data_IF_998534628509
#
_entry.id   IF_998534628509
#
_cell.length_a   1.000
_cell.length_b   1.000
_cell.length_c   1.000
_cell.angle_alpha   90.00
_cell.angle_beta   90.00
_cell.angle_gamma   90.00
#
_symmetry.space_group_name_H-M   'P 1'
#
loop_
_entity.id
_entity.type
_entity.pdbx_description
1 polymer ?
#
# COMPACT_ATOMS: atom_id res chain seq x y z
N UNK A 1 -13.43 -0.33 -0.54
CA UNK A 1 -13.07 -0.94 -1.54
C UNK A 1 -11.96 -1.75 -1.96
N UNK A 2 -11.13 -1.28 -1.73
CA UNK A 2 -9.87 -2.64 -1.78
C UNK A 2 -8.57 -2.46 -0.72
N UNK A 3 -7.88 -3.52 -0.55
CA UNK A 3 -6.40 -4.03 0.40
C UNK A 3 -5.61 -4.10 -0.46
N UNK A 4 -4.54 -3.76 -0.89
CA UNK A 4 -3.53 -4.82 -1.57
C UNK A 4 -2.13 -4.66 -0.91
N UNK A 5 -1.89 -5.96 -0.94
CA UNK A 5 -0.65 -6.96 -0.39
C UNK A 5 0.21 -7.38 -1.09
N UNK A 6 1.81 -7.16 -0.94
CA UNK A 6 2.92 -7.82 -1.50
C UNK A 6 3.46 -8.50 -0.80
N UNK A 7 3.86 -10.09 -0.80
CA UNK A 7 4.87 -10.76 0.00
C UNK A 7 5.81 -11.33 -0.93
N UNK A 8 6.86 -12.15 -0.02
CA UNK A 8 7.45 -13.24 -1.05
C UNK A 8 6.55 -14.37 -1.42
N UNK A 9 5.35 -14.38 -0.66
CA UNK A 9 4.49 -15.40 -1.05
C UNK A 9 3.51 -15.32 -2.19
N UNK A 10 3.42 -13.87 -2.32
CA UNK A 10 2.18 -13.76 -3.59
C UNK A 10 1.44 -11.99 -3.64
N UNK A 11 0.90 -11.95 -4.45
CA UNK A 11 -0.22 -10.63 -4.46
C UNK A 11 -1.61 -10.45 -4.07
N UNK A 12 -2.07 -10.08 -3.31
CA UNK A 12 -2.94 -10.29 -3.12
C UNK A 12 -4.01 -9.01 -3.48
N UNK A 13 -5.22 -8.29 -4.05
CA UNK A 13 -5.50 -7.49 -3.98
C UNK A 13 -7.21 -7.90 -3.38
N UNK A 14 -7.89 -7.49 -2.29
CA UNK A 14 -8.40 -7.75 -1.31
C UNK A 14 -9.42 -7.16 -1.31
N UNK A 15 -10.87 -7.38 -1.58
CA UNK A 15 -12.12 -6.54 -1.32
C UNK A 15 -12.17 -6.31 0.43
N UNK A 16 -12.33 -4.80 0.01
CA UNK A 16 -12.62 -4.79 1.55
C UNK A 16 -13.87 -3.55 1.52
N UNK A 17 -14.86 -3.75 0.74
CA UNK A 17 -16.23 -3.11 0.76
C UNK A 17 -16.97 -3.37 1.75
N UNK A 18 -16.83 -2.79 2.99
CA UNK A 18 -17.69 -3.61 3.99
C UNK A 18 -19.02 -2.87 3.79
N UNK A 19 -19.51 -1.59 3.11
CA UNK A 19 -20.66 -1.68 2.68
C UNK A 19 -21.88 -2.52 1.72
N UNK A 20 -21.53 -3.07 0.95
CA UNK A 20 -21.43 -4.10 -0.19
C UNK A 20 -21.50 -5.64 0.38
N UNK A 21 -20.15 -5.83 1.16
CA UNK A 21 -20.08 -7.32 1.55
C UNK A 21 -20.81 -7.16 2.58
N UNK A 22 -21.34 -6.58 3.71
CA UNK A 22 -21.17 -6.32 5.29
C UNK A 22 -20.37 -7.21 6.28
N UNK A 23 -20.81 -7.03 7.51
CA UNK A 23 -19.78 -7.78 8.27
C UNK A 23 -20.14 -9.26 8.12
N UNK A 24 -19.16 -9.74 7.25
CA UNK A 24 -19.06 -11.06 7.17
C UNK A 24 -17.91 -11.77 7.66
N UNK A 25 -17.69 -13.05 7.67
CA UNK A 25 -16.43 -14.48 7.81
C UNK A 25 -15.41 -13.79 7.06
N UNK A 26 -15.28 -13.07 5.52
CA UNK A 26 -14.16 -12.73 4.62
C UNK A 26 -13.67 -11.07 5.47
N UNK A 27 -14.14 -10.09 6.08
CA UNK A 27 -14.41 -9.15 6.62
C UNK A 27 -13.67 -9.45 7.48
N UNK A 28 -13.52 -10.21 8.64
CA UNK A 28 -13.16 -10.38 9.53
C UNK A 28 -12.09 -11.30 9.42
N UNK A 29 -12.06 -12.30 8.55
CA UNK A 29 -10.62 -12.74 8.64
C UNK A 29 -9.72 -11.65 7.96
N UNK A 30 -9.94 -10.49 6.91
CA UNK A 30 -9.53 -9.68 6.50
C UNK A 30 -8.81 -8.48 7.91
N UNK A 31 -9.49 -8.61 8.65
CA UNK A 31 -9.32 -7.54 9.61
C UNK A 31 -8.30 -8.15 10.77
N UNK A 32 -8.17 -9.69 11.02
CA UNK A 32 -7.37 -10.27 11.63
C UNK A 32 -5.99 -10.49 11.46
N UNK A 33 -6.11 -10.57 9.77
CA UNK A 33 -4.99 -10.62 9.49
C UNK A 33 -4.04 -8.99 9.14
N UNK A 34 -4.95 -7.87 8.98
CA UNK A 34 -4.20 -6.39 9.29
C UNK A 34 -3.84 -6.76 10.46
N UNK A 35 -4.96 -6.45 11.95
CA UNK A 35 -4.14 -6.25 12.59
C UNK A 35 -2.96 -7.12 13.47
N UNK A 36 -2.60 -8.50 12.81
CA UNK A 36 -1.88 -9.30 13.01
C UNK A 36 -0.30 -8.99 11.98
N UNK A 37 -0.60 -8.31 11.01
CA UNK A 37 0.55 -7.49 10.41
C UNK A 37 1.05 -6.08 10.66
N UNK A 38 0.21 -5.37 11.41
CA UNK A 38 0.58 -4.28 12.10
C UNK A 38 0.74 -4.10 13.25
N UNK A 39 1.10 -5.16 14.22
CA UNK A 39 1.16 -5.79 15.42
C UNK A 39 2.19 -5.81 15.59
N UNK A 40 2.32 -7.00 14.51
CA UNK A 40 4.22 -7.90 15.26
C UNK A 40 5.36 -7.40 14.81
N UNK A 41 6.64 -6.22 15.60
CA UNK A 41 7.21 -5.92 14.94
C UNK A 41 7.90 -6.63 14.12
N UNK A 42 8.15 -8.11 14.04
CA UNK A 42 9.23 -8.69 13.56
C UNK A 42 8.54 -8.25 11.82
N UNK A 43 7.26 -8.20 11.66
CA UNK A 43 6.63 -7.56 10.38
C UNK A 43 6.83 -6.52 10.23
N UNK A 44 7.86 -6.22 8.60
CA UNK A 44 7.78 -4.75 8.24
C UNK A 44 7.02 -4.33 7.03
N UNK A 45 6.17 -3.63 7.26
CA UNK A 45 4.99 -3.48 6.40
C UNK A 45 5.81 -1.83 5.55
N UNK A 46 5.60 -2.13 3.83
CA UNK A 46 6.27 -0.76 3.16
C UNK A 46 4.66 -0.40 2.77
N UNK A 47 5.19 1.23 2.95
CA UNK A 47 4.16 1.79 2.54
C UNK A 47 4.09 3.16 1.76
N UNK A 48 3.50 3.92 0.95
CA UNK A 48 4.04 4.80 0.01
C UNK A 48 2.72 6.24 1.24
N UNK A 49 3.41 7.31 1.19
CA UNK A 49 2.10 8.44 1.54
C UNK A 49 1.27 7.71 2.73
N UNK A 50 1.68 7.09 3.50
CA UNK A 50 0.57 6.04 4.01
C UNK A 50 -0.09 6.48 5.51
N UNK A 51 0.27 8.06 5.66
CA UNK A 51 -0.99 8.53 7.02
C UNK A 51 -2.36 7.78 6.39
N UNK A 52 -2.86 8.60 5.00
CA UNK A 52 -4.18 8.26 4.74
C UNK A 52 -4.61 7.09 4.52
N UNK A 53 -3.31 6.02 4.25
CA UNK A 53 -4.05 4.56 4.34
C UNK A 53 -4.11 4.05 5.78
N UNK A 54 -3.71 4.46 6.70
CA UNK A 54 -3.27 4.40 7.77
C UNK A 54 -4.98 4.22 8.81
N UNK A 55 -5.10 5.85 8.20
CA UNK A 55 -6.74 6.10 8.82
C UNK A 55 -7.95 5.32 8.25
N UNK A 56 -7.65 5.12 7.14
CA UNK A 56 -8.69 4.11 6.33
C UNK A 56 -8.58 2.72 7.04
N UNK A 57 -7.33 1.91 7.25
CA UNK A 57 -7.11 0.74 7.67
C UNK A 57 -7.78 1.01 8.83
N UNK A 58 -7.40 1.72 10.01
CA UNK A 58 -7.67 2.18 11.52
C UNK A 58 -9.64 2.19 11.38
N UNK A 59 -9.54 2.82 10.58
CA UNK A 59 -11.39 2.68 10.41
C UNK A 59 -12.18 1.21 10.05
N UNK A 60 -11.47 0.41 9.12
CA UNK A 60 -11.77 -0.60 8.98
C UNK A 60 -11.55 -1.54 9.66
N UNK A 61 -10.91 -1.49 10.82
CA UNK A 61 -10.46 -2.30 11.98
C UNK A 61 -10.56 -1.74 13.28
N UNK A 62 -11.78 -1.07 13.89
CA UNK A 62 -12.52 -0.82 14.70
C UNK A 62 -11.67 -1.17 15.84
N UNK A 63 -11.81 -2.44 16.31
CA UNK A 63 -10.74 -3.43 16.95
C UNK A 63 -9.58 -2.96 17.62
N UNK A 64 -8.71 -2.01 17.02
CA UNK A 64 -7.55 -1.05 17.72
C UNK A 64 -5.88 -1.92 17.36
N UNK A 65 -5.92 -2.80 16.81
CA UNK A 65 -4.77 -3.33 16.10
C UNK A 65 -3.89 -3.15 15.43
N UNK A 66 -4.48 -2.04 14.81
CA UNK A 66 -3.51 -1.09 13.51
C UNK A 66 -2.57 0.41 14.18
N UNK A 67 -1.21 -0.14 14.04
CA UNK A 67 -0.54 0.35 14.33
C UNK A 67 0.38 1.08 13.21
N UNK A 68 0.45 2.23 13.23
CA UNK A 68 1.70 2.50 11.93
C UNK A 68 3.09 2.56 12.69
N UNK A 69 3.53 1.82 13.67
CA UNK A 69 4.64 1.98 14.30
C UNK A 69 6.06 1.19 13.52
N UNK A 70 5.19 -0.22 13.08
CA UNK A 70 6.33 -1.04 12.16
C UNK A 70 6.09 -0.88 10.61
N UNK A 71 5.51 0.71 9.94
CA UNK A 71 5.77 1.05 9.02
C UNK A 71 6.67 1.76 8.76
N UNK A 72 7.14 1.41 7.00
CA UNK A 72 8.27 2.48 6.42
C UNK A 72 7.40 2.93 5.14
N UNK A 73 7.02 4.46 5.33
CA UNK A 73 6.78 5.02 4.66
C UNK A 73 7.74 5.58 3.93
N UNK A 74 7.62 4.73 2.33
CA UNK A 74 9.13 4.81 1.48
C UNK A 74 8.89 6.66 1.02
N UNK A 75 7.93 7.18 0.57
CA UNK A 75 7.56 8.40 0.04
C UNK A 75 8.48 9.43 1.14
N UNK A 76 8.51 8.88 2.03
CA UNK A 76 9.98 10.02 3.23
C UNK A 76 11.06 9.72 2.88
N UNK A 77 11.57 8.14 2.91
CA UNK A 77 12.97 7.58 1.96
C UNK A 77 13.16 8.28 1.07
N UNK A 78 12.36 8.15 0.13
CA UNK A 78 12.51 9.06 -1.10
C UNK A 78 12.24 10.29 -1.40
N UNK A 79 12.05 11.18 -0.82
CA UNK A 79 12.31 12.67 -0.30
C UNK A 79 14.04 12.91 0.25
N UNK A 80 14.81 11.83 0.72
CA UNK A 80 16.06 12.04 1.22
C UNK A 80 16.74 11.54 0.03
N UNK A 81 16.93 10.69 -0.36
CA UNK A 81 17.62 10.02 -1.48
C UNK A 81 17.58 10.99 -2.96
N UNK A 82 15.96 11.45 -3.46
CA UNK A 82 16.04 12.71 -4.20
C UNK A 82 16.19 13.88 -4.19
N UNK A 83 16.64 14.00 -2.74
CA UNK A 83 16.92 15.82 -2.50
C UNK A 83 15.92 16.74 -2.83
N UNK A 84 14.62 16.05 -2.23
CA UNK A 84 13.64 17.38 -3.04
C UNK A 84 13.21 18.23 -2.25
N UNK A 85 12.98 19.26 -2.26
CA UNK A 85 13.23 21.12 -1.99
C UNK A 85 11.90 20.55 -0.95
N UNK A 86 12.34 21.66 0.25
CA UNK A 86 11.93 21.28 1.95
C UNK A 86 10.15 20.92 1.14
N UNK A 87 9.63 20.60 1.58
CA UNK A 87 8.00 20.83 1.34
C UNK A 87 7.88 20.55 0.41
N UNK A 88 8.28 20.05 -0.73
CA UNK A 88 7.77 19.18 -2.05
C UNK A 88 8.22 17.44 -1.64
N UNK A 89 6.50 16.97 -1.28
CA UNK A 89 6.70 15.20 -1.79
C UNK A 89 6.64 14.53 -2.96
N UNK A 90 7.39 13.43 -3.11
CA UNK A 90 7.57 13.17 -4.73
C UNK A 90 6.19 12.40 -4.84
N UNK A 91 5.74 11.97 -6.01
CA UNK A 91 4.54 10.98 -6.12
C UNK A 91 4.98 9.74 -6.42
N UNK A 92 4.46 9.00 -6.19
CA UNK A 92 4.99 7.19 -6.65
C UNK A 92 5.27 7.47 -8.04
N UNK A 93 4.24 7.31 -8.62
CA UNK A 93 4.88 7.49 -10.10
C UNK A 93 6.31 8.16 -10.50
N UNK A 94 6.43 9.61 -9.72
CA UNK A 94 7.76 10.51 -10.14
C UNK A 94 9.11 9.67 -9.67
N UNK A 95 8.95 9.04 -8.35
CA UNK A 95 9.64 7.87 -7.88
C UNK A 95 10.20 7.15 -9.08
N UNK A 96 9.10 5.90 -9.56
CA UNK A 96 9.25 5.10 -10.21
C UNK A 96 9.93 5.77 -11.47
N UNK A 97 10.22 6.90 -11.85
CA UNK A 97 10.26 7.79 -13.13
C UNK A 97 11.54 7.53 -12.87
N UNK A 98 12.13 8.31 -11.71
CA UNK A 98 13.30 9.02 -11.38
C UNK A 98 14.47 7.52 -10.92
N UNK A 99 13.93 6.52 -10.36
CA UNK A 99 14.68 5.41 -9.91
C UNK A 99 14.78 3.95 -10.82
N UNK A 100 13.52 3.92 -11.28
CA UNK A 100 13.17 2.96 -12.49
C UNK A 100 13.36 2.77 -13.78
N UNK A 101 13.22 4.46 -14.06
CA UNK A 101 13.73 5.15 -15.36
C UNK A 101 11.94 4.52 -16.16
N UNK A 102 11.31 4.06 -15.39
CA UNK A 102 9.78 4.07 -16.17
C UNK A 102 8.75 4.52 -15.08
N UNK A 103 7.87 5.07 -15.19
CA UNK A 103 6.64 5.76 -15.47
C UNK A 103 5.39 4.63 -15.15
N UNK A 104 4.52 4.60 -13.97
CA UNK A 104 3.58 4.11 -13.50
C UNK A 104 2.34 4.74 -14.34
N UNK A 105 1.44 4.21 -15.10
CA UNK A 105 0.42 4.38 -15.55
C UNK A 105 -0.30 5.00 -14.68
N UNK A 106 -1.30 5.80 -15.02
CA UNK A 106 -2.32 6.74 -13.83
C UNK A 106 -3.37 6.09 -14.40
N UNK A 107 -3.62 4.92 -15.53
CA UNK A 107 -5.49 4.79 -16.16
C UNK A 107 -6.21 4.58 -15.03
N UNK A 108 -6.28 4.12 -13.85
CA UNK A 108 -7.48 3.73 -12.79
C UNK A 108 -7.32 4.28 -11.81
N UNK A 109 -6.49 5.30 -11.47
CA UNK A 109 -6.54 5.81 -10.03
C UNK A 109 -8.02 7.05 -9.81
N UNK A 110 -8.70 7.36 -11.18
CA UNK A 110 -9.96 7.64 -11.06
C UNK A 110 -11.17 6.69 -11.38
N UNK A 111 -10.79 5.41 -11.69
CA UNK A 111 -11.95 4.39 -11.97
C UNK A 111 -13.03 4.08 -10.86
N UNK A 112 -14.34 4.10 -11.70
CA UNK A 112 -15.40 3.17 -10.17
C UNK A 112 -14.67 2.14 -9.22
N UNK A 113 -14.16 2.04 -7.97
CA UNK A 113 -13.71 0.98 -7.02
C UNK A 113 -15.30 0.45 -6.28
N UNK A 114 -15.85 1.08 -6.73
CA UNK A 114 -17.34 0.58 -5.91
C UNK A 114 -17.92 -0.59 -6.87
N UNK A 115 -17.68 -0.65 -8.22
CA UNK A 115 -18.17 -1.66 -9.06
C UNK A 115 -18.00 -3.05 -9.06
N UNK A 116 -18.45 -3.55 -8.74
CA UNK A 116 -18.29 -5.21 -8.98
C UNK A 116 -18.89 -6.27 -10.00
N UNK A 117 -18.12 -7.29 -10.30
CA UNK A 117 -16.95 -7.41 -10.38
C UNK A 117 -16.00 -6.14 -10.86
N UNK A 118 -14.80 -6.31 -9.51
CA UNK A 118 -13.88 -5.18 -10.32
C UNK A 118 -12.94 -5.81 -11.97
N UNK A 119 -12.62 -4.64 -13.02
CA UNK A 119 -12.29 -5.02 -14.34
C UNK A 119 -10.95 -5.69 -13.67
N UNK A 120 -10.07 -7.02 -14.50
CA UNK A 120 -9.09 -7.02 -15.13
C UNK A 120 -8.03 -5.88 -14.76
N UNK A 121 -8.12 -4.67 -15.43
CA UNK A 121 -7.63 -3.71 -15.36
C UNK A 121 -7.11 -3.07 -14.13
N UNK A 122 -7.95 -2.51 -13.54
CA UNK A 122 -8.39 -2.29 -12.12
C UNK A 122 -7.73 -3.42 -11.08
N UNK A 123 -7.90 -4.50 -11.14
CA UNK A 123 -6.92 -5.58 -10.45
C UNK A 123 -5.50 -5.54 -10.96
N UNK A 124 -5.05 -5.35 -11.74
CA UNK A 124 -3.65 -5.32 -12.19
C UNK A 124 -2.85 -3.89 -11.75
N UNK A 125 -3.99 -2.83 -11.80
CA UNK A 125 -3.47 -1.26 -11.38
C UNK A 125 -2.78 -1.57 -9.92
N UNK A 126 -4.34 -2.07 -9.09
CA UNK A 126 -3.80 -1.85 -7.81
C UNK A 126 -2.79 -3.31 -7.34
N UNK A 127 -2.71 -4.43 -7.95
CA UNK A 127 -1.65 -5.05 -8.07
C UNK A 127 -0.48 -4.65 -7.91
N UNK A 128 -0.07 -3.58 -9.23
CA UNK A 128 0.66 -2.97 -9.03
C UNK A 128 1.35 -1.89 -8.42
N UNK A 129 0.47 -1.15 -7.65
CA UNK A 129 0.89 0.09 -6.70
C UNK A 129 1.22 -0.50 -5.49
N UNK A 130 0.77 -2.08 -5.06
CA UNK A 130 1.63 -2.73 -3.97
C UNK A 130 2.82 -3.78 -4.54
N UNK A 131 2.80 -4.18 -5.70
CA UNK A 131 3.94 -5.12 -5.95
C UNK A 131 5.56 -4.05 -6.19
N UNK A 132 5.46 -2.59 -7.06
CA UNK A 132 6.46 -1.99 -7.21
C UNK A 132 7.01 -1.50 -6.00
N UNK A 133 6.50 -1.34 -4.92
CA UNK A 133 7.22 -0.85 -3.52
C UNK A 133 7.96 -2.07 -3.10
N UNK A 134 7.50 -3.28 -3.27
CA UNK A 134 8.07 -4.44 -3.09
C UNK A 134 9.48 -5.23 -3.99
N UNK A 135 8.93 -5.01 -5.03
CA UNK A 135 9.64 -6.06 -6.15
C UNK A 135 10.91 -4.86 -6.89
N UNK A 136 9.96 -3.25 -6.86
CA UNK A 136 10.98 -2.65 -7.58
C UNK A 136 11.69 -1.37 -7.25
N UNK A 137 11.26 -0.96 -5.98
CA UNK A 137 11.41 0.03 -5.09
C UNK A 137 12.98 -0.52 -3.72
N UNK A 138 12.26 -1.39 -2.83
CA UNK A 138 12.89 -1.67 -1.86
C UNK A 138 14.31 -2.34 -2.17
N UNK A 139 14.41 -3.01 -3.08
CA UNK A 139 15.75 -3.96 -3.80
C UNK A 139 17.48 -2.08 -4.02
N UNK A 140 16.23 -0.94 -4.17
CA UNK A 140 17.08 -0.21 -4.26
C UNK A 140 17.56 1.07 -3.17
N UNK A 141 15.73 0.71 -2.38
CA UNK A 141 16.15 1.65 -1.08
C UNK A 141 16.52 0.90 0.10
N UNK A 142 16.97 -0.46 0.38
CA UNK A 142 17.43 -1.71 1.57
C UNK A 142 17.98 -0.80 2.15
N UNK A 143 19.28 0.12 1.79
CA UNK A 143 20.34 0.48 2.61
C UNK A 143 19.94 1.97 2.78
N UNK A 144 18.46 2.02 2.84
CA UNK A 144 18.48 3.40 3.03
C UNK A 144 16.86 3.37 3.88
N UNK A 145 16.64 2.24 4.01
CA UNK A 145 15.04 1.99 4.75
C UNK A 145 15.71 1.31 6.28
N UNK A 146 17.16 0.87 6.15
CA UNK A 146 17.63 0.43 7.52
C UNK A 146 18.78 1.00 8.30
N UNK A 147 18.52 2.20 7.63
CA UNK A 147 19.94 3.46 8.38
C UNK A 147 19.04 4.31 9.20
#
# INVERSE_FOLDING_TARGET
ATVQVSSGRGLWVVDTDVENLGECDHIRAVREALEYMFSDPRIRVLGFSFSRDLARLQALCPGGGISGRNVRDLQKVCEGVMQTPKGATPSLQRVCEALLGRTLLKTHQCSDWQQRPLTRAQLEYAALDALVLRVHLLPLLVDCIDA
#
